data_IF_898493509599
#
_entry.id   IF_898493509599
#
_cell.length_a   1.000
_cell.length_b   1.000
_cell.length_c   1.000
_cell.angle_alpha   90.00
_cell.angle_beta   90.00
_cell.angle_gamma   90.00
#
_symmetry.space_group_name_H-M   'P 1'
#
loop_
_entity.id
_entity.type
_entity.pdbx_description
1 polymer ?
#
# COMPACT_ATOMS: atom_id res chain seq x y z
N UNK A 1 -10.04 42.60 -42.11
CA UNK A 1 -10.72 42.80 -41.39
C UNK A 1 -11.08 41.75 -40.60
N UNK A 2 -10.80 41.72 -39.30
CA UNK A 2 -11.12 40.86 -38.38
C UNK A 2 -11.08 39.26 -37.96
N UNK A 3 -10.20 38.89 -37.23
CA UNK A 3 -10.52 37.86 -36.37
C UNK A 3 -11.49 37.10 -36.39
N UNK A 4 -11.91 35.94 -36.02
CA UNK A 4 -12.39 35.12 -34.69
C UNK A 4 -12.13 34.13 -34.56
N UNK A 5 -11.50 33.44 -33.78
CA UNK A 5 -11.20 32.19 -33.39
C UNK A 5 -11.91 31.01 -33.07
N UNK A 6 -12.46 30.27 -33.38
CA UNK A 6 -12.72 28.75 -32.62
C UNK A 6 -12.36 27.41 -32.32
N UNK A 7 -11.35 27.36 -31.27
CA UNK A 7 -10.99 26.36 -30.96
C UNK A 7 -11.84 24.96 -30.96
N UNK A 8 -11.98 24.11 -30.92
CA UNK A 8 -12.85 23.01 -29.80
C UNK A 8 -12.31 21.67 -30.28
N UNK A 9 -11.48 21.54 -29.61
CA UNK A 9 -10.88 20.35 -28.70
C UNK A 9 -11.49 18.91 -28.92
N UNK A 10 -10.81 18.17 -30.40
CA UNK A 10 -11.06 16.74 -30.25
C UNK A 10 -9.60 16.03 -30.76
N UNK A 11 -8.93 15.43 -29.66
CA UNK A 11 -9.01 14.05 -29.22
C UNK A 11 -8.09 14.10 -27.85
N UNK A 12 -9.30 13.62 -27.01
CA UNK A 12 -8.92 13.29 -25.55
C UNK A 12 -9.55 11.44 -25.74
N UNK A 13 -8.90 10.60 -25.84
CA UNK A 13 -9.29 9.43 -25.81
C UNK A 13 -8.81 9.05 -23.81
N UNK A 14 -9.86 9.71 -23.23
CA UNK A 14 -9.29 9.28 -21.45
C UNK A 14 -9.11 7.86 -21.84
N UNK A 15 -8.14 7.52 -21.19
CA UNK A 15 -7.44 5.93 -20.92
C UNK A 15 -8.43 6.02 -19.68
N UNK A 16 -10.06 5.34 -19.77
CA UNK A 16 -10.90 4.45 -19.05
C UNK A 16 -10.62 3.18 -18.86
N UNK A 17 -10.81 2.44 -17.84
CA UNK A 17 -10.88 1.14 -18.02
C UNK A 17 -9.82 0.00 -17.98
N UNK A 18 -8.76 0.08 -17.55
CA UNK A 18 -8.14 -1.72 -17.47
C UNK A 18 -8.60 -1.92 -16.19
N UNK A 19 -10.04 -2.24 -15.97
CA UNK A 19 -10.56 -2.71 -14.48
C UNK A 19 -11.20 -3.55 -15.04
N UNK A 20 -10.94 -5.08 -15.55
CA UNK A 20 -11.09 -6.38 -15.46
C UNK A 20 -10.30 -7.13 -15.77
N UNK A 21 -9.76 -8.28 -14.55
CA UNK A 21 -8.88 -8.93 -14.75
C UNK A 21 -7.69 -8.84 -13.00
N UNK A 22 -8.83 -8.71 -11.80
CA UNK A 22 -8.16 -8.91 -10.53
C UNK A 22 -8.64 -10.02 -9.61
N UNK A 23 -8.62 -11.23 -10.45
CA UNK A 23 -8.18 -12.15 -9.33
C UNK A 23 -7.32 -13.02 -9.08
N UNK A 24 -6.34 -12.98 -8.51
CA UNK A 24 -5.48 -13.38 -7.16
C UNK A 24 -4.21 -12.75 -7.61
N UNK A 25 -3.53 -11.62 -8.74
CA UNK A 25 -2.72 -10.67 -7.87
C UNK A 25 -2.37 -9.42 -7.47
N UNK A 26 -1.92 -9.68 -5.95
CA UNK A 26 -1.53 -8.99 -5.18
C UNK A 26 -0.63 -7.55 -5.55
N UNK A 27 -1.50 -6.51 -5.31
CA UNK A 27 -1.18 -5.16 -6.07
C UNK A 27 0.38 -4.98 -5.63
N UNK A 28 1.26 -4.62 -6.69
CA UNK A 28 2.78 -4.87 -6.56
C UNK A 28 3.14 -3.20 -6.25
N UNK A 29 3.55 -3.10 -4.87
CA UNK A 29 4.06 -1.44 -4.50
C UNK A 29 5.62 -1.47 -4.78
N UNK A 30 5.83 -1.39 -6.36
CA UNK A 30 7.32 -0.87 -6.73
C UNK A 30 7.72 -0.15 -5.78
N UNK A 31 8.82 -0.52 -4.76
CA UNK A 31 9.96 1.10 -4.11
C UNK A 31 11.01 0.70 -4.76
N UNK A 32 11.53 1.74 -5.77
CA UNK A 32 12.55 2.07 -6.15
C UNK A 32 13.80 1.79 -4.83
N UNK A 33 14.55 1.17 -5.09
CA UNK A 33 15.70 1.01 -3.50
C UNK A 33 16.17 1.95 -3.55
N UNK A 34 16.42 2.95 -2.74
CA UNK A 34 16.88 3.85 -2.32
C UNK A 34 15.93 4.87 -2.19
N UNK A 35 15.02 5.01 -2.94
CA UNK A 35 13.71 6.22 -2.92
C UNK A 35 12.61 5.65 -1.53
N UNK A 36 12.04 7.10 -1.47
CA UNK A 36 10.61 6.80 -0.72
C UNK A 36 9.85 6.51 -1.98
N UNK A 37 8.42 5.63 -1.29
CA UNK A 37 7.88 4.85 -2.57
C UNK A 37 6.83 5.98 -2.31
N UNK A 38 6.19 6.59 -4.34
CA UNK A 38 5.28 7.40 -4.33
C UNK A 38 4.17 6.74 -3.16
N UNK A 39 2.96 7.55 -2.83
CA UNK A 39 2.09 7.14 -2.49
C UNK A 39 1.46 6.10 -3.10
N UNK A 40 0.77 5.08 -2.80
CA UNK A 40 0.21 4.27 -3.58
C UNK A 40 -1.51 3.98 -2.78
N UNK A 41 -2.44 4.00 -4.10
CA UNK A 41 -3.75 3.81 -3.54
C UNK A 41 -3.96 2.61 -3.96
N UNK A 42 -4.52 1.75 -2.98
CA UNK A 42 -5.14 0.12 -3.21
C UNK A 42 -6.46 0.70 -2.56
N UNK A 43 -7.43 -0.44 -3.34
CA UNK A 43 -8.58 -0.83 -3.13
C UNK A 43 -9.18 -1.64 -2.80
N UNK A 44 -9.98 -1.99 -1.60
CA UNK A 44 -10.36 -3.05 -0.87
C UNK A 44 -11.19 -2.70 -0.45
N UNK A 45 -13.15 -3.91 -1.10
CA UNK A 45 -14.18 -3.20 -0.66
C UNK A 45 -14.61 -1.88 -1.16
N UNK A 46 -15.19 -1.21 -0.12
CA UNK A 46 -15.87 -0.10 -0.50
C UNK A 46 -14.87 0.78 0.26
N UNK A 47 -13.55 0.64 0.41
CA UNK A 47 -12.38 1.54 1.48
C UNK A 47 -11.84 1.55 -0.05
N UNK A 48 -10.67 2.73 0.79
CA UNK A 48 -9.16 3.40 -0.62
C UNK A 48 -8.25 3.30 1.00
N UNK A 49 -6.97 2.80 0.63
CA UNK A 49 -5.95 2.89 1.43
C UNK A 49 -4.99 3.86 0.71
N UNK A 50 -4.52 4.92 1.30
CA UNK A 50 -3.32 5.17 0.77
C UNK A 50 -2.09 4.74 1.74
N UNK A 51 -1.02 4.41 0.81
CA UNK A 51 0.60 4.07 1.81
C UNK A 51 1.79 4.51 1.24
N UNK A 52 2.33 4.59 2.07
CA UNK A 52 3.88 5.46 1.90
C UNK A 52 4.52 4.40 2.26
N UNK A 53 5.87 3.76 2.15
CA UNK A 53 6.78 3.27 2.49
C UNK A 53 8.19 4.56 2.86
N UNK A 54 9.06 5.22 3.68
CA UNK A 54 9.64 5.78 4.13
C UNK A 54 11.09 5.25 4.08
N UNK A 55 12.55 5.08 3.66
CA UNK A 55 13.44 4.81 4.14
C UNK A 55 14.02 5.96 5.17
N UNK A 56 14.58 5.41 6.42
CA UNK A 56 14.87 6.21 7.81
C UNK A 56 15.91 5.95 8.05
N UNK A 57 16.99 5.14 7.36
CA UNK A 57 18.33 4.71 7.59
C UNK A 57 19.11 4.01 6.44
N UNK A 58 20.24 4.23 6.30
CA UNK A 58 21.02 3.27 5.44
C UNK A 58 21.10 1.87 5.61
N UNK A 59 20.33 1.66 7.10
CA UNK A 59 20.73 0.20 7.37
C UNK A 59 19.22 -0.85 7.56
N UNK A 60 18.34 -0.06 6.28
CA UNK A 60 17.18 -0.90 5.69
C UNK A 60 16.10 -0.81 6.55
N UNK A 61 16.40 0.10 7.56
CA UNK A 61 15.35 1.20 8.23
C UNK A 61 13.70 1.58 8.09
N UNK A 62 12.64 1.69 7.61
CA UNK A 62 11.24 2.24 6.56
C UNK A 62 10.60 2.31 8.20
N UNK A 63 9.30 3.06 7.82
CA UNK A 63 8.52 3.69 7.76
C UNK A 63 7.33 3.37 7.33
N UNK A 64 6.52 2.35 7.54
CA UNK A 64 5.35 2.50 6.81
C UNK A 64 4.08 2.96 7.42
N UNK A 65 3.79 4.41 6.39
CA UNK A 65 2.64 5.01 7.14
C UNK A 65 1.29 4.50 5.96
N UNK A 66 0.06 4.82 6.34
CA UNK A 66 -1.24 5.33 5.70
C UNK A 66 -2.26 5.50 5.99
N UNK A 67 -3.40 5.62 5.58
CA UNK A 67 -4.40 6.66 5.51
C UNK A 67 -5.69 5.56 5.05
N UNK A 68 -6.64 5.84 5.43
CA UNK A 68 -8.21 4.82 5.09
C UNK A 68 -8.90 5.48 4.64
N UNK A 69 -9.72 5.59 4.00
CA UNK A 69 -10.79 6.53 3.80
C UNK A 69 -12.11 5.51 2.69
N UNK A 70 -13.33 6.39 3.15
CA UNK A 70 -14.01 5.34 2.19
C UNK A 70 -14.17 5.92 0.72
N UNK A 71 -14.34 4.53 -0.33
CA UNK A 71 -13.42 4.87 -1.80
C UNK A 71 -13.97 6.28 -2.04
N UNK A 72 -15.58 6.83 -2.05
CA UNK A 72 -15.69 7.87 -2.25
C UNK A 72 -15.70 9.34 -1.77
N UNK A 73 -14.45 9.11 -0.31
CA UNK A 73 -14.86 10.38 0.50
C UNK A 73 -13.20 10.85 0.31
N UNK A 74 -13.05 11.67 0.76
CA UNK A 74 -11.86 12.77 0.82
C UNK A 74 -11.22 12.73 2.40
N UNK A 75 -11.91 12.39 3.29
CA UNK A 75 -11.81 12.57 4.78
C UNK A 75 -11.57 11.05 5.08
N UNK A 76 -9.99 11.33 5.79
CA UNK A 76 -9.08 9.63 6.22
C UNK A 76 -10.57 9.18 7.46
N UNK A 77 -10.00 7.90 7.75
CA UNK A 77 -10.54 7.26 8.82
C UNK A 77 -9.89 7.19 10.05
N UNK A 78 -10.42 7.29 11.35
CA UNK A 78 -9.88 7.50 12.43
C UNK A 78 -10.33 6.07 13.27
N UNK A 79 -9.85 5.69 14.43
CA UNK A 79 -10.26 4.91 15.49
C UNK A 79 -9.96 3.40 14.84
N UNK A 80 -8.70 3.14 13.87
CA UNK A 80 -8.36 1.87 13.08
C UNK A 80 -7.71 1.03 14.12
N UNK A 81 -7.77 0.06 14.36
CA UNK A 81 -7.22 -0.91 14.32
C UNK A 81 -6.53 -1.76 13.64
N UNK A 82 -5.38 -1.96 13.60
CA UNK A 82 -4.48 -2.58 12.81
C UNK A 82 -3.06 -3.11 12.63
N UNK A 83 -2.86 -4.18 12.12
CA UNK A 83 -1.36 -4.97 12.16
C UNK A 83 -0.74 -5.27 10.83
N UNK A 84 0.93 -5.26 11.33
CA UNK A 84 1.64 -5.79 9.80
C UNK A 84 1.93 -6.97 10.00
N UNK A 85 1.83 -7.75 9.00
CA UNK A 85 2.94 -8.97 9.34
C UNK A 85 3.58 -8.77 7.68
N UNK A 86 4.99 -9.12 8.11
CA UNK A 86 5.91 -9.00 7.08
C UNK A 86 6.76 -10.78 6.65
N UNK A 87 6.61 -11.02 5.69
CA UNK A 87 6.92 -12.38 5.07
C UNK A 87 8.29 -12.12 4.44
N UNK A 88 9.49 -12.84 4.15
CA UNK A 88 10.36 -12.93 3.59
C UNK A 88 10.05 -14.08 2.04
N UNK A 89 10.33 -13.82 1.18
CA UNK A 89 10.02 -14.90 -0.12
C UNK A 89 11.48 -15.57 -0.03
N UNK A 90 11.38 -16.61 -0.10
CA UNK A 90 12.28 -17.67 -0.28
C UNK A 90 13.32 -17.46 -1.75
N UNK A 91 14.16 -18.43 -1.71
CA UNK A 91 14.70 -19.18 -3.08
C UNK A 91 13.40 -19.61 -4.41
N UNK A 92 13.41 -19.03 -5.43
CA UNK A 92 12.40 -19.82 -6.46
C UNK A 92 13.42 -21.28 -6.39
N UNK A 93 12.14 -22.29 -6.20
CA UNK A 93 12.52 -23.42 -6.50
C UNK A 93 11.29 -23.62 -7.74
N UNK A 94 12.33 -23.81 -9.06
CA UNK A 94 11.75 -24.33 -10.28
C UNK A 94 10.18 -23.81 -10.60
N UNK A 95 9.61 -24.78 -11.08
CA UNK A 95 8.41 -24.28 -11.63
C UNK A 95 6.86 -24.40 -10.85
N UNK A 96 7.63 -24.22 -9.50
CA UNK A 96 6.35 -23.60 -8.04
C UNK A 96 6.26 -22.16 -7.64
N UNK A 97 5.50 -21.58 -6.66
CA UNK A 97 5.57 -20.95 -6.42
C UNK A 97 6.88 -20.86 -5.77
N UNK A 98 7.54 -19.15 -4.98
CA UNK A 98 8.47 -19.19 -4.54
C UNK A 98 7.83 -19.40 -2.61
N UNK A 99 8.76 -19.72 -2.25
CA UNK A 99 8.91 -20.57 -0.49
C UNK A 99 8.59 -19.14 0.16
N UNK A 100 7.66 -19.40 0.83
CA UNK A 100 7.27 -17.36 1.90
C UNK A 100 7.83 -17.95 3.83
N UNK A 101 8.30 -17.28 4.43
CA UNK A 101 8.94 -18.05 5.44
C UNK A 101 8.47 -16.32 6.65
N UNK A 102 7.93 -16.51 7.64
CA UNK A 102 7.53 -15.72 8.24
C UNK A 102 8.69 -14.89 8.78
N UNK A 103 8.61 -13.47 8.74
CA UNK A 103 9.94 -12.72 9.46
C UNK A 103 9.48 -11.84 10.47
N UNK A 104 8.48 -11.21 10.78
CA UNK A 104 8.29 -10.37 11.47
C UNK A 104 6.49 -10.24 11.29
N UNK A 105 5.82 -10.44 12.13
CA UNK A 105 4.12 -10.42 12.54
C UNK A 105 3.53 -9.92 14.23
N UNK A 106 2.67 -9.23 13.85
CA UNK A 106 1.76 -8.82 14.89
C UNK A 106 2.30 -6.93 14.79
N UNK A 107 2.78 -6.66 13.84
CA UNK A 107 3.14 -5.33 14.43
C UNK A 107 2.24 -4.51 13.97
N UNK A 108 2.04 -3.63 15.63
CA UNK A 108 1.07 -3.07 15.84
C UNK A 108 1.39 -1.40 14.76
N UNK A 109 0.24 -1.09 14.01
CA UNK A 109 0.77 0.11 13.21
C UNK A 109 -0.53 1.68 14.33
N UNK A 110 0.58 2.42 14.60
CA UNK A 110 0.13 3.76 15.65
C UNK A 110 -0.28 4.91 14.95
N UNK A 111 -1.26 5.50 15.15
CA UNK A 111 -2.07 6.88 14.77
C UNK A 111 -1.07 7.75 15.72
N UNK A 112 -0.47 8.21 14.67
CA UNK A 112 0.87 9.55 15.08
C UNK A 112 -0.45 11.15 14.57
N UNK A 113 -0.86 11.19 15.60
CA UNK A 113 -1.07 12.77 15.34
C UNK A 113 -0.39 14.04 14.85
N UNK A 114 1.11 13.64 14.86
CA UNK A 114 1.42 15.55 13.73
C UNK A 114 1.69 14.44 12.52
N UNK A 115 1.54 13.61 12.18
CA UNK A 115 1.23 13.28 10.66
C UNK A 115 -0.14 13.35 10.17
N UNK A 116 -0.91 12.72 11.22
CA UNK A 116 -2.54 12.38 10.84
C UNK A 116 -2.41 11.31 9.97
N UNK A 117 -1.45 10.05 10.37
CA UNK A 117 -0.96 8.84 9.86
C UNK A 117 -1.16 7.74 10.42
N UNK A 118 -1.36 6.62 10.19
CA UNK A 118 -1.21 5.33 10.53
C UNK A 118 0.19 5.04 10.68
N UNK A 119 1.51 4.57 11.53
CA UNK A 119 2.42 4.38 11.17
C UNK A 119 3.12 3.08 11.83
N UNK A 120 4.49 2.54 11.61
CA UNK A 120 5.22 1.54 11.98
C UNK A 120 6.44 1.30 11.55
N UNK A 121 6.93 1.40 12.03
CA UNK A 121 9.02 1.92 12.22
C UNK A 121 9.44 -0.12 11.94
N UNK A 122 10.10 -0.83 10.94
CA UNK A 122 10.47 -2.02 10.79
C UNK A 122 11.73 -1.87 10.13
N UNK A 123 12.72 -2.92 10.33
CA UNK A 123 14.45 -2.68 10.35
C UNK A 123 14.30 -4.63 9.11
N UNK A 124 14.54 -4.39 7.91
CA UNK A 124 15.76 -5.93 7.34
C UNK A 124 16.49 -5.77 7.71
N UNK A 125 16.88 -7.38 8.31
CA UNK A 125 18.35 -8.03 8.43
C UNK A 125 19.38 -8.39 7.00
N UNK A 126 18.33 -8.22 5.81
CA UNK A 126 18.61 -9.41 5.02
C UNK A 126 18.17 -8.79 3.56
N UNK A 127 19.30 -8.64 2.56
CA UNK A 127 19.24 -8.23 1.33
C UNK A 127 17.85 -9.18 0.44
N UNK A 128 16.30 -8.65 0.18
CA UNK A 128 15.33 -9.84 -0.23
C UNK A 128 14.22 -9.13 -0.82
N UNK A 129 13.73 -9.94 -0.76
CA UNK A 129 12.19 -9.62 -1.11
C UNK A 129 11.22 -10.05 -0.27
N UNK A 130 10.43 -9.06 -0.08
CA UNK A 130 9.06 -9.35 1.29
C UNK A 130 8.40 -9.37 0.64
N UNK A 131 7.02 -9.85 1.38
CA UNK A 131 5.62 -8.97 1.44
C UNK A 131 5.31 -8.45 2.57
N UNK A 132 5.00 -7.64 2.76
CA UNK A 132 4.03 -6.55 3.41
C UNK A 132 2.74 -6.81 3.27
N UNK A 133 1.67 -7.24 5.08
CA UNK A 133 0.70 -7.35 5.00
C UNK A 133 -0.39 -6.79 5.82
N UNK A 134 -0.67 -5.46 5.58
CA UNK A 134 -1.82 -4.37 6.90
C UNK A 134 -2.65 -5.62 6.71
N UNK A 135 -3.25 -5.84 8.27
CA UNK A 135 -4.89 -6.16 8.73
C UNK A 135 -5.26 -5.10 9.36
N UNK A 136 -6.59 -5.28 8.91
CA UNK A 136 -7.79 -4.16 9.66
C UNK A 136 -8.56 -4.88 9.96
N UNK A 137 -8.65 -4.70 11.53
CA UNK A 137 -9.75 -5.72 12.34
C UNK A 137 -10.76 -4.62 13.09
N UNK A 138 -10.92 -3.45 13.09
CA UNK A 138 -11.76 -2.05 13.59
C UNK A 138 -11.20 -0.92 12.79
N UNK A 139 -12.70 -0.03 12.67
CA UNK A 139 -12.57 1.30 11.64
C UNK A 139 -13.29 2.08 12.45
N UNK A 140 -13.27 2.77 12.84
CA UNK A 140 -13.92 4.00 13.41
C UNK A 140 -14.29 3.59 14.97
N UNK A 141 -13.76 2.90 15.27
CA UNK A 141 -13.78 2.29 16.91
C UNK A 141 -14.89 0.86 17.20
N UNK A 142 -15.49 0.60 15.42
CA UNK A 142 -16.17 -0.69 15.35
C UNK A 142 -15.16 -1.54 14.63
N UNK A 143 -15.77 -3.22 15.19
CA UNK A 143 -15.35 -4.13 14.93
C UNK A 143 -15.48 -4.90 13.74
N UNK A 144 -14.60 -4.76 12.73
CA UNK A 144 -15.02 -5.96 10.91
C UNK A 144 -15.23 -6.95 11.43
N UNK A 145 -16.92 -7.23 10.47
CA UNK A 145 -17.13 -8.79 10.74
C UNK A 145 -15.76 -9.78 9.86
N UNK A 146 -15.37 -9.40 9.05
CA UNK A 146 -14.18 -9.98 8.43
C UNK A 146 -12.85 -8.75 8.74
N UNK A 147 -11.64 -9.63 8.36
CA UNK A 147 -10.61 -8.49 8.97
C UNK A 147 -10.24 -8.17 6.84
N UNK A 148 -10.21 -6.94 7.06
CA UNK A 148 -9.76 -6.41 5.74
C UNK A 148 -8.35 -6.29 5.97
N UNK A 149 -8.02 -7.23 4.53
CA UNK A 149 -5.99 -7.70 4.58
C UNK A 149 -5.92 -6.92 2.86
N UNK A 150 -4.82 -6.27 3.07
CA UNK A 150 -3.83 -5.10 2.02
C UNK A 150 -2.62 -5.64 1.98
N UNK A 151 -2.20 -6.34 0.90
CA UNK A 151 -0.70 -6.91 1.16
C UNK A 151 -0.21 -6.58 -0.19
N UNK A 152 1.00 -6.36 -0.42
CA UNK A 152 1.78 -5.68 -0.92
C UNK A 152 3.61 -6.16 -1.32
N UNK A 153 4.49 -6.05 -2.01
CA UNK A 153 5.76 -6.47 -2.01
C UNK A 153 6.65 -4.90 -1.67
N UNK A 154 7.73 -5.55 -1.05
CA UNK A 154 8.93 -4.36 -0.91
C UNK A 154 10.39 -5.35 -0.90
N UNK A 155 10.94 -4.64 -1.06
CA UNK A 155 12.96 -5.16 -1.70
C UNK A 155 13.47 -4.65 -1.20
N UNK A 156 14.31 -5.15 -0.10
CA UNK A 156 15.53 -4.39 1.05
C UNK A 156 16.67 -4.69 -0.05
N UNK A 157 17.45 -3.32 0.24
CA UNK A 157 18.90 -3.24 -0.54
C UNK A 157 20.38 -3.67 0.30
#
# INVERSE_FOLDING_TARGET
MELIVYRKLKVLPVILFLSIFITGCNPLIIIEAGKNSAVQELYVDNYKMQVRITLLSDENEYLCSFLLFNRNDIKPLEGIKSYMDIIRYGPRRHRYAREKFPYLNGLELIYNKITNEYECKYKFTSKSKYELTIRLNEIAGEALEEDLVISFDQEAK
#
